data_IF_542016293354
#
_entry.id   IF_542016293354
#
_cell.length_a   1.000
_cell.length_b   1.000
_cell.length_c   1.000
_cell.angle_alpha   90.00
_cell.angle_beta   90.00
_cell.angle_gamma   90.00
#
_symmetry.space_group_name_H-M   'P 1'
#
loop_
_entity.id
_entity.type
_entity.pdbx_description
1 polymer ?
#
# COMPACT_ATOMS: atom_id res chain seq x y z
N UNK A 1 -42.50 15.62 -66.81
CA UNK A 1 -43.63 16.14 -66.11
C UNK A 1 -43.65 15.27 -64.76
N UNK A 2 -44.15 13.50 -64.64
CA UNK A 2 -44.34 13.05 -63.85
C UNK A 2 -42.52 12.80 -62.76
N UNK A 3 -41.68 12.78 -63.49
CA UNK A 3 -40.30 13.08 -62.56
C UNK A 3 -40.27 14.87 -61.69
N UNK A 4 -40.59 15.54 -62.44
CA UNK A 4 -40.96 16.66 -61.99
C UNK A 4 -41.46 16.63 -60.18
N UNK A 5 -42.50 16.21 -60.50
CA UNK A 5 -43.37 15.84 -59.21
C UNK A 5 -42.88 15.10 -58.08
N UNK A 6 -41.76 14.02 -58.90
CA UNK A 6 -41.71 12.82 -57.66
C UNK A 6 -40.05 13.28 -57.22
N UNK A 7 -39.29 14.20 -57.66
CA UNK A 7 -38.53 15.02 -57.53
C UNK A 7 -38.62 16.41 -56.28
N UNK A 8 -39.84 16.99 -56.55
CA UNK A 8 -40.57 18.06 -55.81
C UNK A 8 -41.18 17.72 -54.44
N UNK A 9 -41.59 15.84 -54.60
CA UNK A 9 -42.26 15.39 -53.38
C UNK A 9 -40.95 14.42 -52.38
N UNK A 10 -39.84 14.53 -52.72
CA UNK A 10 -38.84 14.29 -52.01
C UNK A 10 -37.69 15.30 -51.57
N UNK A 11 -37.91 16.41 -52.02
CA UNK A 11 -37.40 17.37 -51.31
C UNK A 11 -37.81 17.65 -50.16
N UNK A 12 -39.48 18.18 -50.33
CA UNK A 12 -40.42 18.30 -49.50
C UNK A 12 -40.29 17.69 -48.13
N UNK A 13 -40.23 16.03 -48.25
CA UNK A 13 -40.28 14.93 -47.42
C UNK A 13 -39.07 15.41 -46.87
N UNK A 14 -38.05 15.41 -47.23
CA UNK A 14 -36.46 15.69 -46.75
C UNK A 14 -36.45 16.90 -46.03
N UNK A 15 -37.20 18.16 -46.15
CA UNK A 15 -37.58 19.40 -45.54
C UNK A 15 -38.02 19.15 -44.22
N UNK A 16 -39.23 18.07 -44.20
CA UNK A 16 -39.83 18.01 -42.97
C UNK A 16 -39.42 16.70 -42.52
N UNK A 17 -38.23 16.10 -42.67
CA UNK A 17 -37.46 15.03 -41.94
C UNK A 17 -36.42 15.94 -40.97
N UNK A 18 -36.09 17.09 -41.64
CA UNK A 18 -34.60 17.63 -41.51
C UNK A 18 -35.36 18.31 -40.82
N UNK A 19 -36.55 19.42 -40.28
CA UNK A 19 -37.12 20.43 -39.33
C UNK A 19 -37.49 19.15 -38.18
N UNK A 20 -37.66 17.92 -38.12
CA UNK A 20 -37.98 16.95 -37.02
C UNK A 20 -37.16 16.53 -36.38
N UNK A 21 -35.71 16.67 -37.19
CA UNK A 21 -34.69 15.90 -36.47
C UNK A 21 -34.14 17.72 -35.68
N UNK A 22 -34.52 18.51 -36.28
CA UNK A 22 -33.68 19.95 -36.06
C UNK A 22 -34.36 19.86 -34.39
N UNK A 23 -36.07 19.75 -34.49
CA UNK A 23 -37.07 19.92 -33.20
C UNK A 23 -36.79 19.19 -32.06
N UNK A 24 -36.55 17.83 -32.45
CA UNK A 24 -36.23 16.96 -31.66
C UNK A 24 -34.78 17.13 -31.03
N UNK A 25 -34.07 17.82 -31.77
CA UNK A 25 -32.49 18.05 -31.25
C UNK A 25 -32.27 19.05 -30.15
N UNK A 26 -33.53 20.34 -30.46
CA UNK A 26 -33.88 21.49 -29.20
C UNK A 26 -34.36 21.16 -28.16
N UNK A 27 -35.21 20.01 -28.42
CA UNK A 27 -36.23 19.53 -26.94
C UNK A 27 -34.95 18.79 -26.56
N UNK A 28 -34.27 17.43 -27.01
CA UNK A 28 -33.44 16.92 -25.93
C UNK A 28 -32.21 17.97 -25.60
N UNK A 29 -31.74 18.83 -26.41
CA UNK A 29 -30.86 19.30 -25.31
C UNK A 29 -31.47 20.69 -24.71
N UNK A 30 -32.91 20.80 -24.37
CA UNK A 30 -33.20 21.42 -23.63
C UNK A 30 -33.29 20.65 -22.09
N UNK A 31 -33.71 19.18 -22.27
CA UNK A 31 -34.09 18.24 -21.15
C UNK A 31 -32.22 17.50 -20.49
N UNK A 32 -31.81 17.34 -21.49
CA UNK A 32 -30.49 16.77 -20.83
C UNK A 32 -29.41 17.97 -20.12
N UNK A 33 -29.14 17.42 -18.92
CA UNK A 33 -28.95 18.06 -18.11
C UNK A 33 -27.03 18.85 -18.54
N UNK A 34 -26.12 19.59 -18.36
CA UNK A 34 -24.69 19.90 -18.71
C UNK A 34 -24.10 18.64 -17.10
N UNK A 35 -23.02 18.28 -17.88
CA UNK A 35 -21.65 17.52 -17.82
C UNK A 35 -21.16 17.81 -16.61
N UNK A 36 -20.56 17.83 -15.28
CA UNK A 36 -19.46 18.50 -14.82
C UNK A 36 -18.95 17.32 -14.06
N UNK A 37 -18.03 17.34 -13.86
CA UNK A 37 -17.03 16.30 -13.06
C UNK A 37 -16.74 16.43 -12.23
N UNK A 38 -16.95 15.64 -10.82
CA UNK A 38 -16.53 15.74 -9.45
C UNK A 38 -16.45 14.75 -9.19
N UNK A 39 -15.32 13.95 -8.60
CA UNK A 39 -15.00 13.02 -7.94
C UNK A 39 -15.57 12.69 -6.21
N UNK A 40 -15.71 13.73 -5.63
CA UNK A 40 -15.90 14.00 -4.48
C UNK A 40 -17.00 13.57 -4.15
N UNK A 41 -17.95 14.14 -5.16
CA UNK A 41 -19.29 13.78 -5.11
C UNK A 41 -20.32 12.92 -5.48
N UNK A 42 -18.84 12.51 -6.26
CA UNK A 42 -19.05 10.82 -7.29
C UNK A 42 -20.15 11.62 -8.58
N UNK A 43 -19.52 12.35 -9.33
CA UNK A 43 -20.24 12.62 -10.23
C UNK A 43 -19.54 12.25 -11.55
N UNK A 44 -19.39 11.47 -11.86
CA UNK A 44 -18.26 10.62 -13.01
C UNK A 44 -19.28 10.49 -14.65
N UNK A 45 -18.46 10.29 -15.21
CA UNK A 45 -19.63 10.10 -16.94
C UNK A 45 -20.11 9.48 -16.79
N UNK A 46 -19.70 7.97 -16.19
CA UNK A 46 -20.86 7.22 -16.51
C UNK A 46 -21.81 7.14 -15.67
N UNK A 47 -21.86 7.86 -14.68
CA UNK A 47 -22.79 7.97 -13.82
C UNK A 47 -24.23 9.31 -14.11
N UNK A 48 -23.27 10.33 -14.80
CA UNK A 48 -24.41 11.29 -15.81
C UNK A 48 -24.71 10.28 -17.24
N UNK A 49 -24.00 9.62 -17.96
CA UNK A 49 -24.61 8.87 -18.82
C UNK A 49 -25.24 8.31 -18.46
N UNK A 50 -25.73 7.17 -17.86
CA UNK A 50 -26.50 6.23 -17.39
C UNK A 50 -27.52 6.51 -17.08
N UNK A 51 -27.94 8.25 -16.35
CA UNK A 51 -29.25 8.61 -15.78
C UNK A 51 -29.98 9.52 -17.39
N UNK A 52 -28.86 9.60 -18.38
CA UNK A 52 -29.54 10.34 -19.71
C UNK A 52 -29.21 9.54 -20.58
N UNK A 53 -28.82 8.12 -20.53
CA UNK A 53 -28.69 7.23 -21.72
C UNK A 53 -29.79 6.93 -22.51
N UNK A 54 -31.40 6.88 -22.23
CA UNK A 54 -32.59 7.02 -22.50
C UNK A 54 -32.72 7.88 -23.56
N UNK A 55 -32.52 8.88 -23.09
CA UNK A 55 -32.28 10.46 -24.40
C UNK A 55 -31.67 9.94 -25.79
N UNK A 56 -30.40 9.47 -25.13
CA UNK A 56 -29.79 8.65 -26.58
C UNK A 56 -29.84 7.75 -27.22
N UNK A 57 -30.52 6.33 -26.67
CA UNK A 57 -30.92 5.40 -26.81
C UNK A 57 -32.05 5.08 -27.82
N UNK A 58 -33.64 5.93 -26.68
CA UNK A 58 -34.87 5.70 -27.24
C UNK A 58 -35.35 6.80 -27.43
N UNK A 59 -35.35 8.22 -26.91
CA UNK A 59 -36.13 9.33 -27.56
C UNK A 59 -34.92 10.14 -28.62
N UNK A 60 -33.74 9.55 -28.53
CA UNK A 60 -32.70 10.10 -29.60
C UNK A 60 -32.72 9.35 -30.91
N UNK A 61 -33.48 8.21 -30.99
CA UNK A 61 -33.07 6.88 -31.53
C UNK A 61 -32.82 7.39 -33.38
N UNK A 62 -33.74 8.05 -33.53
CA UNK A 62 -34.05 8.36 -34.83
C UNK A 62 -32.97 9.42 -35.40
N UNK A 63 -32.00 10.40 -34.38
CA UNK A 63 -31.46 11.34 -34.87
C UNK A 63 -29.56 10.06 -35.48
N UNK A 64 -29.38 10.89 -36.32
CA UNK A 64 -28.29 10.34 -36.84
C UNK A 64 -26.82 10.41 -36.04
N UNK A 65 -26.35 9.55 -36.54
CA UNK A 65 -24.91 9.70 -35.14
C UNK A 65 -24.24 10.87 -35.15
N UNK A 66 -23.56 11.10 -36.00
CA UNK A 66 -23.53 12.94 -35.93
C UNK A 66 -24.26 14.11 -35.44
N UNK A 67 -25.60 13.72 -34.97
CA UNK A 67 -25.86 14.98 -34.69
C UNK A 67 -26.15 14.44 -33.01
N UNK A 68 -26.25 12.88 -32.39
CA UNK A 68 -25.77 12.63 -31.04
C UNK A 68 -24.93 12.78 -30.73
N UNK A 69 -23.33 12.95 -31.49
CA UNK A 69 -22.45 13.25 -31.19
C UNK A 69 -22.14 14.89 -31.05
N UNK A 70 -22.89 15.40 -31.95
CA UNK A 70 -23.06 16.88 -31.41
C UNK A 70 -24.22 17.37 -30.17
N UNK A 71 -24.83 17.08 -29.75
CA UNK A 71 -25.76 16.41 -28.69
C UNK A 71 -24.64 16.45 -27.52
N UNK A 72 -24.28 15.19 -27.31
CA UNK A 72 -23.25 14.60 -26.35
C UNK A 72 -22.12 15.91 -26.03
N UNK A 73 -21.39 16.24 -27.05
CA UNK A 73 -20.21 17.25 -27.40
C UNK A 73 -21.15 18.64 -26.37
N UNK A 74 -22.15 18.96 -26.68
CA UNK A 74 -22.96 20.46 -26.28
C UNK A 74 -23.06 20.26 -24.89
N UNK A 75 -23.14 19.00 -24.24
CA UNK A 75 -23.66 18.38 -22.98
C UNK A 75 -22.81 18.76 -22.28
N UNK A 76 -21.08 18.19 -22.72
CA UNK A 76 -19.98 18.81 -21.71
C UNK A 76 -20.11 19.91 -20.79
N UNK A 77 -19.35 19.90 -20.09
CA UNK A 77 -19.10 21.01 -19.36
C UNK A 77 -18.03 22.28 -19.82
N UNK A 78 -17.83 23.03 -19.56
CA UNK A 78 -16.97 24.13 -20.33
C UNK A 78 -15.23 23.80 -19.83
N UNK A 79 -15.08 23.24 -18.69
CA UNK A 79 -13.70 22.35 -18.39
C UNK A 79 -13.94 21.00 -19.05
N UNK A 80 -14.73 20.24 -18.96
CA UNK A 80 -14.65 18.51 -20.11
C UNK A 80 -14.76 18.65 -21.01
N UNK A 81 -14.86 20.06 -21.89
CA UNK A 81 -15.01 20.22 -23.19
C UNK A 81 -13.52 20.52 -23.56
N UNK A 82 -13.06 21.30 -22.81
CA UNK A 82 -11.32 21.62 -23.00
C UNK A 82 -10.49 20.84 -23.08
N UNK A 83 -10.86 20.04 -21.85
CA UNK A 83 -9.60 19.02 -21.27
C UNK A 83 -10.11 17.38 -22.63
N UNK A 84 -11.20 17.44 -22.92
CA UNK A 84 -11.06 15.83 -23.51
C UNK A 84 -10.87 16.55 -25.02
N UNK A 85 -11.12 18.13 -25.67
CA UNK A 85 -10.55 18.29 -26.76
C UNK A 85 -9.34 18.53 -27.02
N UNK A 86 -8.81 18.58 -26.00
CA UNK A 86 -7.32 19.11 -25.97
C UNK A 86 -6.82 17.11 -26.48
N UNK A 87 -7.21 16.53 -25.96
CA UNK A 87 -6.67 15.09 -25.35
C UNK A 87 -6.92 14.56 -27.06
N UNK A 88 -8.33 14.97 -27.66
CA UNK A 88 -8.24 14.31 -28.83
C UNK A 88 -7.51 14.71 -29.92
N UNK A 89 -6.75 16.00 -30.10
CA UNK A 89 -5.63 16.26 -31.00
C UNK A 89 -4.73 15.45 -31.75
N UNK A 90 -4.98 15.58 -32.95
CA UNK A 90 -5.58 16.24 -34.04
C UNK A 90 -6.87 16.37 -34.56
N UNK A 91 -7.87 14.96 -33.87
CA UNK A 91 -9.17 14.76 -34.36
C UNK A 91 -10.38 15.67 -33.36
N UNK A 92 -11.01 15.90 -34.25
CA UNK A 92 -12.26 16.58 -33.75
C UNK A 92 -13.23 16.27 -33.11
N UNK A 93 -14.07 16.14 -31.78
CA UNK A 93 -14.73 15.28 -31.25
C UNK A 93 -16.33 15.09 -32.47
N UNK A 94 -16.36 16.11 -32.77
CA UNK A 94 -17.61 15.71 -33.82
C UNK A 94 -17.78 15.01 -35.40
N UNK A 95 -16.45 14.80 -35.18
CA UNK A 95 -16.09 13.63 -36.36
C UNK A 95 -15.73 12.33 -35.86
N UNK A 96 -15.43 11.86 -34.56
CA UNK A 96 -15.70 10.86 -34.02
C UNK A 96 -17.22 9.81 -34.05
N UNK A 97 -16.79 8.35 -33.90
CA UNK A 97 -18.27 7.65 -33.82
C UNK A 97 -18.99 8.21 -32.31
N UNK A 98 -20.27 7.44 -31.77
CA UNK A 98 -20.19 8.11 -30.83
C UNK A 98 -20.47 7.26 -29.73
N UNK A 99 -20.21 5.87 -29.97
CA UNK A 99 -19.91 4.62 -29.00
C UNK A 99 -18.00 4.89 -28.86
N UNK A 100 -17.10 5.33 -29.25
CA UNK A 100 -15.71 5.72 -29.37
C UNK A 100 -15.57 6.68 -28.42
N UNK A 101 -16.69 7.98 -29.01
CA UNK A 101 -16.73 9.21 -27.66
C UNK A 101 -17.03 8.53 -26.83
N UNK A 102 -17.89 7.85 -26.21
CA UNK A 102 -18.21 7.63 -24.84
C UNK A 102 -17.65 6.63 -24.51
N UNK A 103 -16.63 6.09 -25.11
CA UNK A 103 -15.32 5.01 -24.37
C UNK A 103 -14.30 6.23 -23.75
N UNK A 104 -14.07 7.33 -24.68
CA UNK A 104 -13.24 8.54 -24.04
C UNK A 104 -13.13 9.05 -23.32
N UNK A 105 -14.69 9.32 -23.14
CA UNK A 105 -15.22 10.58 -21.90
C UNK A 105 -15.45 9.88 -20.67
N UNK A 106 -15.79 8.43 -20.69
CA UNK A 106 -15.92 7.17 -19.71
C UNK A 106 -14.76 7.18 -18.99
N UNK A 107 -13.46 6.97 -19.99
CA UNK A 107 -11.77 6.67 -19.48
C UNK A 107 -11.69 7.86 -18.98
N UNK A 108 -11.69 9.31 -19.44
CA UNK A 108 -10.88 10.05 -18.91
C UNK A 108 -11.99 11.27 -17.76
N UNK A 109 -12.97 11.20 -17.65
CA UNK A 109 -13.62 11.52 -16.32
C UNK A 109 -14.24 9.93 -15.57
N UNK A 110 -14.06 9.13 -14.73
CA UNK A 110 -13.88 8.45 -14.11
C UNK A 110 -12.68 8.60 -13.12
N UNK A 111 -13.08 7.71 -12.25
CA UNK A 111 -12.01 7.89 -10.83
C UNK A 111 -10.71 6.69 -11.17
N UNK A 112 -9.55 7.83 -11.61
CA UNK A 112 -8.29 6.96 -11.92
C UNK A 112 -7.71 6.19 -10.63
N UNK A 113 -7.78 5.89 -9.36
CA UNK A 113 -7.47 5.08 -8.55
C UNK A 113 -7.95 3.54 -8.97
N UNK A 114 -6.77 2.51 -8.73
CA UNK A 114 -7.41 1.32 -9.65
C UNK A 114 -8.22 0.90 -8.56
N UNK A 115 -8.74 -0.58 -8.84
CA UNK A 115 -9.26 -1.22 -8.33
C UNK A 115 -9.52 -1.72 -6.89
N UNK A 116 -8.35 -2.03 -6.73
CA UNK A 116 -7.82 -2.57 -5.22
C UNK A 116 -7.53 -0.94 -4.26
N UNK A 117 -7.41 0.10 -4.52
CA UNK A 117 -7.66 1.14 -3.88
C UNK A 117 -8.96 1.27 -3.77
N UNK A 118 -9.98 1.30 -4.67
CA UNK A 118 -11.55 1.65 -3.95
C UNK A 118 -11.60 0.57 -3.09
N UNK A 119 -11.27 -0.27 -3.28
CA UNK A 119 -12.05 -2.11 -2.34
C UNK A 119 -11.57 -1.44 -0.90
N UNK A 120 -10.04 -1.47 -0.73
CA UNK A 120 -9.66 -1.08 0.44
C UNK A 120 -10.22 0.30 1.13
N UNK A 121 -10.25 1.62 0.43
CA UNK A 121 -11.45 2.58 1.20
C UNK A 121 -12.34 1.84 1.80
N UNK A 122 -13.22 1.30 0.97
CA UNK A 122 -14.68 0.28 1.47
C UNK A 122 -14.40 0.04 2.66
N UNK A 123 -13.74 -1.00 2.90
CA UNK A 123 -13.26 -1.58 3.99
C UNK A 123 -12.55 -0.85 5.37
N UNK A 124 -11.94 0.38 4.94
CA UNK A 124 -12.30 1.69 6.10
C UNK A 124 -13.36 2.13 6.32
N UNK A 125 -14.36 2.28 5.95
CA UNK A 125 -15.74 2.88 6.27
C UNK A 125 -16.17 2.63 7.78
N UNK A 126 -16.55 3.49 9.03
CA UNK A 126 -16.84 3.30 9.98
C UNK A 126 -18.49 3.98 9.82
N UNK A 127 -19.24 3.24 10.80
CA UNK A 127 -20.22 4.50 11.22
C UNK A 127 -19.66 5.10 12.35
N UNK A 128 -19.94 6.79 11.82
CA UNK A 128 -19.86 7.57 12.90
C UNK A 128 -20.60 7.68 13.94
N UNK A 129 -21.88 7.47 14.33
CA UNK A 129 -22.61 7.39 15.20
C UNK A 129 -23.68 6.54 15.39
N UNK A 130 -24.44 6.04 15.90
CA UNK A 130 -25.73 4.61 16.24
C UNK A 130 -26.60 5.48 15.34
N UNK A 131 -27.06 6.54 15.51
CA UNK A 131 -28.04 7.20 15.17
C UNK A 131 -28.15 7.25 13.30
N UNK A 132 -26.79 7.31 12.83
CA UNK A 132 -26.58 7.13 11.04
C UNK A 132 -26.18 5.47 10.99
N UNK A 133 -27.26 4.26 11.39
CA UNK A 133 -26.18 3.18 10.92
C UNK A 133 -27.19 2.85 9.66
N UNK A 134 -28.24 3.28 9.42
CA UNK A 134 -29.21 2.94 8.39
C UNK A 134 -28.77 3.97 7.50
N UNK A 135 -28.21 5.46 7.17
CA UNK A 135 -27.68 5.54 6.37
C UNK A 135 -26.12 5.33 5.90
N UNK A 136 -25.25 4.96 6.99
CA UNK A 136 -24.13 4.29 6.79
C UNK A 136 -24.04 3.05 5.98
N UNK A 137 -25.22 2.20 6.15
CA UNK A 137 -26.14 0.86 5.13
C UNK A 137 -25.72 1.30 3.81
N UNK A 138 -27.01 2.63 3.79
CA UNK A 138 -26.87 2.54 2.19
C UNK A 138 -25.36 3.62 1.70
N UNK A 139 -24.90 3.94 2.29
CA UNK A 139 -23.14 4.43 1.52
C UNK A 139 -22.33 3.61 1.72
N UNK A 140 -22.86 2.54 2.57
CA UNK A 140 -21.45 0.93 2.63
C UNK A 140 -22.23 0.36 0.87
N UNK A 141 -23.53 0.26 1.09
CA UNK A 141 -23.94 -0.35 -0.70
C UNK A 141 -23.51 0.80 -1.40
N UNK A 142 -23.63 1.76 -1.78
CA UNK A 142 -23.42 2.64 -2.42
C UNK A 142 -21.93 2.64 -3.18
N UNK A 143 -20.86 2.18 -1.86
CA UNK A 143 -19.29 2.31 -2.00
C UNK A 143 -19.04 0.85 -3.02
N UNK A 144 -19.62 0.08 -2.28
CA UNK A 144 -19.40 -1.59 -2.46
C UNK A 144 -19.92 -1.49 -4.26
N UNK A 145 -20.83 -1.23 -4.65
CA UNK A 145 -21.11 -1.32 -5.95
C UNK A 145 -19.83 -0.39 -6.70
N UNK A 146 -19.85 0.62 -6.46
CA UNK A 146 -18.80 1.72 -6.82
C UNK A 146 -17.02 1.28 -6.88
N UNK A 147 -16.93 0.37 -6.36
CA UNK A 147 -15.73 -0.12 -5.95
C UNK A 147 -15.84 -1.75 -6.67
N UNK A 148 -16.43 -2.16 -7.38
CA UNK A 148 -16.95 -3.29 -7.60
C UNK A 148 -16.53 -4.81 -6.61
N UNK A 149 -17.32 -4.63 -5.45
CA UNK A 149 -16.87 -5.19 -4.56
C UNK A 149 -16.79 -6.84 -4.79
N UNK A 150 -17.31 -7.39 -5.29
CA UNK A 150 -17.11 -8.93 -5.35
C UNK A 150 -16.03 -9.40 -5.76
N UNK A 151 -15.35 -10.05 -4.66
CA UNK A 151 -14.16 -10.17 -4.24
C UNK A 151 -13.64 -11.89 -4.08
N UNK A 152 -13.02 -12.63 -5.08
CA UNK A 152 -12.50 -13.48 -4.75
C UNK A 152 -12.35 -14.01 -3.19
N UNK A 153 -11.92 -15.60 -3.00
CA UNK A 153 -11.03 -15.54 -2.11
C UNK A 153 -9.11 -15.60 -1.92
N UNK A 154 -8.89 -15.47 -3.52
CA UNK A 154 -7.52 -14.78 -4.09
C UNK A 154 -7.22 -13.25 -4.21
N UNK A 155 -9.01 -12.81 -3.78
CA UNK A 155 -8.43 -10.88 -4.39
C UNK A 155 -8.49 -10.88 -2.70
N UNK A 156 -9.25 -11.39 -1.78
CA UNK A 156 -9.48 -11.06 -0.40
C UNK A 156 -7.93 -11.39 0.44
N UNK A 157 -7.41 -12.31 -0.14
CA UNK A 157 -5.65 -12.39 0.54
C UNK A 157 -4.78 -11.43 -0.30
N UNK A 158 -4.94 -11.06 -1.49
CA UNK A 158 -4.17 -10.21 -2.22
C UNK A 158 -4.78 -8.69 -1.44
N UNK A 159 -5.51 -8.44 -1.39
CA UNK A 159 -5.90 -6.83 -0.69
C UNK A 159 -5.57 -6.83 0.90
N UNK A 160 -5.79 -7.84 1.95
CA UNK A 160 -5.13 -8.25 3.09
C UNK A 160 -3.84 -7.95 2.79
N UNK A 161 -3.13 -8.90 2.24
CA UNK A 161 -1.37 -8.97 1.88
C UNK A 161 -1.50 -6.82 1.76
N UNK A 162 -1.49 -6.83 0.50
CA UNK A 162 -0.79 -5.03 0.30
C UNK A 162 -1.37 -4.41 1.55
N UNK A 163 -2.57 -4.52 1.73
CA UNK A 163 -3.21 -3.36 2.94
C UNK A 163 -2.02 -3.96 4.46
N UNK A 164 -1.48 -4.77 4.52
CA UNK A 164 -0.72 -5.49 5.43
C UNK A 164 0.78 -5.19 5.44
N UNK A 165 0.91 -4.67 4.35
CA UNK A 165 2.42 -4.00 3.94
C UNK A 165 3.18 -2.74 4.71
N UNK A 166 4.09 -2.95 5.71
CA UNK A 166 4.44 -1.86 6.51
C UNK A 166 4.74 -0.77 5.66
N UNK A 167 5.09 0.41 5.82
CA UNK A 167 5.09 1.87 4.94
C UNK A 167 6.59 2.04 4.51
N UNK A 168 7.19 1.84 5.95
CA UNK A 168 9.25 1.97 4.96
C UNK A 168 9.20 0.89 4.02
N UNK A 169 8.23 -0.53 3.56
CA UNK A 169 8.00 -1.13 2.05
C UNK A 169 7.27 -0.59 1.41
N UNK A 170 7.32 0.66 0.95
CA UNK A 170 6.21 1.19 -0.09
C UNK A 170 6.74 0.62 -1.10
N UNK A 171 7.93 0.35 -1.67
CA UNK A 171 8.18 -0.07 -3.30
C UNK A 171 7.91 -1.50 -3.38
N UNK A 172 7.86 -2.36 -2.51
CA UNK A 172 7.28 -4.06 -2.16
C UNK A 172 5.62 -3.63 -2.67
N UNK A 173 5.12 -2.72 -2.08
CA UNK A 173 3.66 -2.04 -1.86
C UNK A 173 3.34 -1.63 -3.54
N UNK A 174 4.22 -1.07 -4.35
CA UNK A 174 4.31 -0.50 -5.66
C UNK A 174 4.27 -1.63 -6.85
N UNK A 175 4.57 -2.39 -6.25
CA UNK A 175 5.53 -3.56 -6.64
C UNK A 175 4.32 -4.52 -7.16
N UNK A 176 3.28 -4.72 -5.76
CA UNK A 176 2.07 -5.71 -5.85
C UNK A 176 1.33 -5.24 -6.60
N UNK A 177 0.99 -3.96 -6.06
CA UNK A 177 -0.21 -2.70 -7.27
C UNK A 177 0.01 -2.96 -8.80
N UNK A 178 0.70 -3.21 -9.28
CA UNK A 178 1.28 -2.93 -10.47
C UNK A 178 1.27 -4.36 -10.94
N UNK A 179 1.43 -5.31 -10.26
CA UNK A 179 1.47 -6.64 -10.40
C UNK A 179 -0.09 -7.27 -10.32
N UNK A 180 -0.76 -6.82 -9.62
CA UNK A 180 -2.36 -7.08 -9.79
C UNK A 180 -3.05 -5.92 -11.03
N UNK A 181 -2.90 -4.83 -11.03
CA UNK A 181 -3.49 -4.15 -12.45
C UNK A 181 -3.13 -4.96 -13.78
N UNK A 182 -1.60 -5.38 -13.57
CA UNK A 182 -1.48 -6.62 -15.08
C UNK A 182 -2.71 -7.81 -15.21
N UNK A 183 -3.09 -8.26 -13.51
CA UNK A 183 -3.79 -9.44 -13.80
C UNK A 183 -5.09 -9.02 -13.49
N UNK A 184 -5.74 -7.65 -13.55
CA UNK A 184 -7.25 -7.60 -13.33
C UNK A 184 -7.98 -7.89 -14.35
N UNK A 185 -7.97 -9.05 -15.23
CA UNK A 185 -9.06 -10.11 -16.07
C UNK A 185 -9.19 -11.30 -14.75
N UNK A 186 -10.20 -11.94 -14.53
CA UNK A 186 -10.91 -12.24 -13.32
C UNK A 186 -10.28 -13.59 -13.13
N UNK A 187 -9.19 -14.02 -14.07
CA UNK A 187 -8.90 -15.49 -14.03
C UNK A 187 -7.79 -15.63 -13.81
N UNK A 188 -6.72 -14.83 -13.76
CA UNK A 188 -5.33 -15.66 -13.73
C UNK A 188 -4.29 -14.82 -12.24
N UNK A 189 -5.08 -13.93 -11.81
CA UNK A 189 -4.29 -13.41 -10.52
C UNK A 189 -4.68 -14.40 -8.88
N UNK A 190 -3.46 -15.54 -8.69
CA UNK A 190 -3.47 -16.00 -7.63
C UNK A 190 -2.58 -15.21 -6.45
N UNK A 191 -2.80 -15.50 -5.12
CA UNK A 191 -2.14 -15.02 -4.37
C UNK A 191 -0.37 -15.64 -4.00
N UNK A 192 -0.48 -16.68 -4.59
CA UNK A 192 0.66 -17.33 -4.89
C UNK A 192 1.71 -16.54 -5.99
N UNK A 193 1.32 -16.26 -6.81
CA UNK A 193 1.69 -15.71 -7.93
C UNK A 193 2.50 -14.71 -7.34
N UNK A 194 1.70 -13.79 -6.64
CA UNK A 194 1.80 -12.30 -6.49
C UNK A 194 3.14 -12.49 -5.08
N UNK A 195 3.38 -13.15 -4.78
CA UNK A 195 4.18 -13.84 -3.52
C UNK A 195 5.70 -14.13 -3.92
N UNK A 196 5.34 -14.90 -5.01
CA UNK A 196 6.83 -15.47 -6.05
C UNK A 196 7.55 -13.73 -6.79
N UNK A 197 6.50 -12.84 -7.27
CA UNK A 197 7.10 -11.72 -7.92
C UNK A 197 7.55 -11.06 -6.68
N UNK A 198 7.17 -11.12 -5.21
CA UNK A 198 7.59 -10.78 -3.87
C UNK A 198 8.82 -10.87 -3.88
N UNK A 199 8.96 -12.62 -3.85
CA UNK A 199 10.21 -12.99 -3.52
C UNK A 199 11.32 -12.59 -5.03
N UNK A 200 11.31 -12.56 -5.69
CA UNK A 200 11.68 -11.84 -6.66
C UNK A 200 12.03 -10.67 -7.10
N UNK A 201 11.17 -9.26 -6.43
CA UNK A 201 11.80 -8.57 -6.13
C UNK A 201 12.84 -8.11 -5.04
N UNK A 202 12.61 -9.25 -4.13
CA UNK A 202 13.37 -8.49 -2.42
C UNK A 202 14.75 -9.21 -3.49
N UNK A 203 14.83 -10.61 -4.04
CA UNK A 203 16.38 -11.03 -4.60
C UNK A 203 16.99 -10.08 -5.52
N UNK A 204 16.50 -9.55 -5.89
CA UNK A 204 17.13 -8.28 -7.18
C UNK A 204 16.91 -7.08 -6.27
N UNK A 205 16.22 -6.74 -5.37
CA UNK A 205 16.47 -5.73 -4.53
C UNK A 205 18.04 -5.74 -3.48
N UNK A 206 18.53 -7.17 -3.21
CA UNK A 206 19.35 -7.57 -2.34
C UNK A 206 20.25 -7.99 -2.98
N UNK A 207 20.28 -7.69 -4.52
CA UNK A 207 21.50 -7.95 -5.84
C UNK A 207 21.65 -6.61 -5.94
N UNK A 208 20.59 -6.17 -6.25
CA UNK A 208 21.20 -4.25 -6.51
C UNK A 208 21.73 -3.79 -5.71
N UNK A 209 22.27 -3.89 -4.34
CA UNK A 209 23.24 -3.24 -3.23
C UNK A 209 24.41 -3.69 -3.50
N UNK A 210 25.06 -4.72 -4.18
CA UNK A 210 26.27 -5.08 -4.76
C UNK A 210 26.84 -3.93 -6.02
N UNK A 211 25.81 -2.94 -6.65
CA UNK A 211 26.67 -2.25 -7.50
C UNK A 211 26.46 -0.69 -6.93
N UNK A 212 25.42 -0.66 -5.90
CA UNK A 212 25.38 0.56 -4.88
C UNK A 212 26.71 1.04 -4.14
N UNK A 213 27.89 -0.40 -3.65
CA UNK A 213 28.79 0.02 -3.50
C UNK A 213 29.66 -0.03 -4.38
N UNK A 214 29.95 0.55 -5.31
CA UNK A 214 30.31 0.65 -6.11
C UNK A 214 31.61 2.19 -6.41
N UNK A 215 30.37 3.03 -5.87
CA UNK A 215 30.85 4.66 -5.53
C UNK A 215 31.98 5.11 -4.96
N UNK A 216 32.20 4.25 -4.43
CA UNK A 216 33.08 5.12 -2.78
C UNK A 216 34.98 4.42 -3.06
N UNK A 217 35.09 4.42 -4.27
CA UNK A 217 36.45 4.35 -4.55
C UNK A 217 37.24 5.23 -5.22
N UNK A 218 37.03 6.62 -5.27
CA UNK A 218 37.15 7.86 -6.09
C UNK A 218 39.06 8.48 -4.87
N UNK A 219 40.09 7.87 -5.11
CA UNK A 219 41.02 8.10 -4.44
C UNK A 219 41.95 9.58 -4.57
N UNK A 220 41.77 10.56 -4.06
CA UNK A 220 42.39 11.89 -4.67
C UNK A 220 43.92 11.15 -4.92
N UNK A 221 44.36 12.12 -6.09
CA UNK A 221 46.22 11.69 -6.10
C UNK A 221 46.24 12.86 -5.76
N UNK A 222 46.99 12.41 -4.32
CA UNK A 222 47.90 13.52 -3.85
C UNK A 222 49.51 14.23 -4.35
N UNK A 223 48.90 15.19 -5.26
CA UNK A 223 50.21 15.87 -5.63
C UNK A 223 51.18 16.54 -4.61
N UNK A 224 52.34 15.32 -4.44
CA UNK A 224 53.29 15.92 -3.73
C UNK A 224 54.61 16.69 -3.57
N UNK A 225 54.24 17.81 -3.39
CA UNK A 225 55.34 19.18 -3.69
C UNK A 225 56.72 18.67 -3.19
N UNK A 226 57.35 18.50 -4.21
CA UNK A 226 58.80 18.88 -4.02
C UNK A 226 59.65 19.84 -2.92
N UNK A 227 60.31 19.15 -1.95
CA UNK A 227 61.29 19.53 -1.11
C UNK A 227 62.77 18.99 -0.87
N UNK A 228 63.64 19.50 -1.42
CA UNK A 228 65.16 19.19 -1.82
C UNK A 228 65.94 18.34 -0.79
N UNK A 229 66.81 18.38 -1.23
CA UNK A 229 68.19 17.33 0.07
C UNK A 229 68.75 18.32 1.09
N UNK A 230 69.20 17.77 1.95
CA UNK A 230 70.42 17.97 2.88
C UNK A 230 71.26 16.85 3.79
N UNK A 231 72.22 15.90 2.97
CA UNK A 231 72.71 14.97 3.67
C UNK A 231 73.05 15.07 5.10
N UNK A 232 73.83 14.24 5.89
CA UNK A 232 74.87 14.84 6.42
C UNK A 232 74.68 14.54 8.00
N UNK A 233 75.23 13.68 9.14
CA UNK A 233 76.35 12.92 9.19
C UNK A 233 75.93 12.36 10.48
N UNK A 234 76.70 11.14 10.85
CA UNK A 234 77.42 10.65 12.33
C UNK A 234 76.39 10.49 13.61
N UNK A 235 76.55 9.22 14.23
CA UNK A 235 77.35 9.07 15.49
C UNK A 235 76.54 9.37 16.67
N UNK A 236 75.93 8.86 17.68
CA UNK A 236 76.42 7.81 18.72
C UNK A 236 75.46 6.94 19.72
N UNK A 237 75.77 5.65 19.43
CA UNK A 237 75.71 4.76 20.73
C UNK A 237 75.37 4.74 21.83
N UNK A 238 74.59 4.36 22.62
CA UNK A 238 75.02 3.27 23.72
C UNK A 238 74.29 3.58 25.02
N UNK A 239 73.96 2.97 26.33
CA UNK A 239 73.95 2.43 27.49
C UNK A 239 72.62 2.43 28.10
N UNK A 240 72.14 1.06 28.30
CA UNK A 240 72.45 0.28 29.07
C UNK A 240 71.43 0.37 30.79
N UNK A 241 70.95 -0.27 31.26
CA UNK A 241 70.99 -1.66 31.54
C UNK A 241 69.94 -2.15 31.98
N UNK A 242 69.34 -3.51 32.33
CA UNK A 242 69.16 -4.79 33.41
C UNK A 242 68.66 -4.25 34.62
N UNK A 243 67.89 -5.03 35.26
CA UNK A 243 68.23 -6.31 35.79
C UNK A 243 66.66 -6.86 36.12
N UNK A 244 65.82 -8.09 36.71
CA UNK A 244 66.51 -9.65 36.32
C UNK A 244 65.01 -10.62 36.69
N UNK A 245 65.23 -11.68 36.48
CA UNK A 245 64.61 -12.78 36.92
C UNK A 245 63.57 -13.09 37.95
N UNK A 246 63.14 -14.08 38.45
CA UNK A 246 62.74 -15.38 37.71
C UNK A 246 61.50 -15.85 38.63
N UNK A 247 60.98 -17.52 38.30
CA UNK A 247 61.16 -18.18 37.48
C UNK A 247 59.74 -19.28 37.27
N UNK A 248 59.26 -19.87 36.48
CA UNK A 248 58.36 -21.25 36.76
C UNK A 248 57.92 -21.37 34.97
N UNK A 249 57.91 -22.51 34.52
CA UNK A 249 57.90 -23.80 33.76
C UNK A 249 56.54 -23.20 32.67
N UNK A 250 56.70 -22.86 31.58
CA UNK A 250 57.03 -23.38 30.44
C UNK A 250 55.32 -24.46 30.62
N UNK A 251 54.66 -24.99 29.76
CA UNK A 251 54.47 -25.25 28.40
C UNK A 251 54.24 -25.14 26.87
N UNK A 252 54.33 -25.11 26.21
CA UNK A 252 53.96 -24.64 25.02
C UNK A 252 53.05 -25.42 23.95
N UNK A 253 53.06 -23.62 23.39
CA UNK A 253 52.12 -24.04 22.02
C UNK A 253 50.84 -23.20 21.59
N UNK A 254 50.33 -22.11 20.67
CA UNK A 254 51.07 -21.73 19.59
C UNK A 254 50.66 -20.47 18.73
N UNK A 255 51.87 -19.69 18.06
CA UNK A 255 50.82 -18.51 17.49
C UNK A 255 49.34 -18.24 17.53
N UNK A 256 48.63 -16.92 16.44
CA UNK A 256 49.13 -15.62 16.92
C UNK A 256 48.29 -15.00 15.92
N UNK A 257 48.43 -13.51 15.80
CA UNK A 257 47.59 -12.58 15.89
C UNK A 257 46.57 -11.86 16.00
N UNK A 258 45.91 -11.57 16.79
CA UNK A 258 45.14 -11.01 17.47
C UNK A 258 44.88 -9.29 16.43
N UNK A 259 44.23 -9.33 15.86
CA UNK A 259 43.26 -8.23 15.30
C UNK A 259 41.66 -8.35 14.86
N UNK A 260 41.62 -9.37 13.74
CA UNK A 260 40.93 -9.78 12.86
C UNK A 260 39.08 -10.29 13.40
N UNK A 261 39.26 -10.86 14.36
CA UNK A 261 37.80 -11.71 15.39
C UNK A 261 37.00 -11.07 15.81
N UNK A 262 37.42 -9.42 16.60
CA UNK A 262 37.02 -8.73 17.06
C UNK A 262 35.49 -7.95 16.38
N UNK A 263 35.09 -7.74 15.32
CA UNK A 263 34.50 -7.56 14.35
C UNK A 263 32.86 -8.38 15.17
N UNK A 264 32.89 -9.63 14.69
CA UNK A 264 32.05 -10.60 14.56
C UNK A 264 31.26 -11.00 16.53
N UNK A 265 31.50 -10.40 16.98
CA UNK A 265 31.07 -10.39 18.42
C UNK A 265 30.14 -9.32 19.00
N UNK A 266 30.73 -8.01 18.66
CA UNK A 266 29.88 -6.77 19.13
C UNK A 266 28.91 -6.82 18.93
N UNK A 267 27.95 -7.48 18.39
CA UNK A 267 26.36 -7.57 18.03
C UNK A 267 26.01 -8.60 19.24
N UNK A 268 26.77 -9.59 19.92
CA UNK A 268 26.08 -10.44 20.36
C UNK A 268 25.89 -10.49 21.75
N UNK A 269 24.33 -9.84 22.52
CA UNK A 269 24.18 -9.67 23.63
C UNK A 269 24.40 -11.13 24.41
N UNK A 270 25.38 -11.29 25.92
CA UNK A 270 25.26 -12.22 26.68
C UNK A 270 23.49 -12.32 27.37
N UNK A 271 23.40 -13.47 27.09
CA UNK A 271 22.02 -13.68 27.69
C UNK A 271 22.05 -13.93 29.48
N UNK A 272 23.48 -13.83 30.16
CA UNK A 272 23.53 -13.87 31.69
C UNK A 272 24.02 -12.88 32.01
N UNK A 273 24.23 -11.53 31.24
CA UNK A 273 24.88 -10.21 32.02
C UNK A 273 24.36 -9.00 30.79
N UNK A 274 24.07 -9.24 29.92
CA UNK A 274 23.64 -7.89 29.15
C UNK A 274 24.19 -7.78 28.54
N UNK A 275 25.35 -7.33 28.88
CA UNK A 275 26.76 -7.38 28.39
C UNK A 275 27.14 -7.71 26.48
N UNK A 276 27.29 -6.87 25.91
CA UNK A 276 27.84 -7.71 24.16
C UNK A 276 29.70 -7.62 24.15
N UNK A 277 29.87 -9.08 23.31
CA UNK A 277 31.13 -8.94 23.57
C UNK A 277 31.33 -10.67 23.31
N UNK A 278 30.29 -11.55 23.71
CA UNK A 278 30.38 -13.06 24.37
C UNK A 278 29.18 -14.07 23.96
N UNK A 279 29.17 -14.67 24.12
CA UNK A 279 28.05 -15.78 24.79
C UNK A 279 27.94 -16.11 26.00
N UNK A 280 26.38 -16.43 26.72
CA UNK A 280 26.37 -16.72 27.73
C UNK A 280 27.25 -17.93 28.38
N UNK A 281 27.59 -18.76 27.58
CA UNK A 281 28.22 -19.66 28.17
C UNK A 281 29.69 -19.36 28.70
N UNK A 282 30.20 -18.45 27.44
CA UNK A 282 31.13 -17.83 27.79
C UNK A 282 31.72 -16.88 29.04
N UNK A 283 30.93 -16.63 29.53
CA UNK A 283 30.03 -15.15 30.60
C UNK A 283 31.27 -15.62 32.06
N UNK A 284 32.37 -15.18 32.55
CA UNK A 284 32.98 -14.90 33.91
C UNK A 284 32.13 -14.05 35.07
N UNK A 285 30.79 -13.98 34.65
CA UNK A 285 30.29 -13.53 36.31
C UNK A 285 29.34 -14.74 36.44
N UNK A 286 29.07 -15.04 37.98
CA UNK A 286 28.53 -15.96 38.77
C UNK A 286 27.07 -15.96 38.22
N UNK A 287 26.57 -17.26 37.84
CA UNK A 287 25.16 -17.39 37.18
C UNK A 287 24.19 -16.70 38.23
N UNK A 288 23.60 -15.25 37.55
CA UNK A 288 22.93 -14.16 38.50
C UNK A 288 21.71 -15.29 38.80
N UNK A 289 20.76 -14.98 39.95
CA UNK A 289 19.45 -15.39 40.10
C UNK A 289 18.42 -14.60 39.24
N UNK A 290 19.14 -13.66 38.42
CA UNK A 290 18.05 -13.42 37.41
C UNK A 290 17.52 -14.26 36.03
N UNK A 291 18.21 -15.18 35.71
CA UNK A 291 17.40 -16.27 35.16
C UNK A 291 16.34 -17.02 35.67
N UNK A 292 15.45 -16.59 36.29
CA UNK A 292 14.18 -16.74 36.81
C UNK A 292 12.88 -15.98 36.30
N UNK A 293 13.68 -14.68 36.26
CA UNK A 293 12.25 -13.71 35.80
C UNK A 293 12.30 -13.30 34.60
N UNK A 294 12.95 -13.33 33.55
CA UNK A 294 12.69 -13.14 32.08
C UNK A 294 12.06 -14.68 30.91
N UNK A 295 11.73 -15.31 32.03
CA UNK A 295 10.89 -16.67 31.49
C UNK A 295 9.18 -16.02 32.19
N UNK A 296 7.75 -16.44 31.35
CA UNK A 296 6.68 -16.16 32.12
C UNK A 296 6.68 -16.97 33.03
N UNK A 297 6.81 -16.72 34.49
CA UNK A 297 6.68 -17.96 35.13
C UNK A 297 5.30 -17.95 34.94
N UNK A 298 4.44 -19.26 34.67
CA UNK A 298 3.21 -19.62 34.06
C UNK A 298 3.02 -20.33 35.72
N UNK A 299 2.36 -20.27 36.44
CA UNK A 299 1.51 -20.97 36.94
C UNK A 299 0.85 -21.71 37.14
N UNK A 300 1.09 -23.31 36.56
CA UNK A 300 0.35 -24.01 36.17
C UNK A 300 -0.51 -24.81 37.11
N UNK A 301 -1.55 -24.35 37.81
CA UNK A 301 -2.23 -24.88 38.70
C UNK A 301 -2.76 -26.33 37.69
N UNK A 302 -2.26 -27.71 37.44
CA UNK A 302 -2.62 -28.83 37.09
C UNK A 302 -4.17 -28.91 37.62
N UNK A 303 -5.46 -28.97 36.94
CA UNK A 303 -6.52 -29.90 37.37
C UNK A 303 -6.91 -31.03 37.12
N UNK A 304 -6.50 -32.09 37.56
CA UNK A 304 -5.87 -33.46 36.83
C UNK A 304 -4.72 -33.84 35.90
N UNK A 305 -4.09 -34.97 36.20
CA UNK A 305 -3.49 -35.32 35.72
C UNK A 305 -3.75 -35.93 34.03
N UNK A 306 -4.67 -36.51 33.66
CA UNK A 306 -5.65 -36.97 32.47
C UNK A 306 -5.69 -36.73 31.70
N UNK A 307 -6.05 -35.11 31.60
CA UNK A 307 -7.02 -34.15 30.70
C UNK A 307 -6.37 -33.26 30.18
N UNK A 308 -6.12 -33.69 28.24
CA UNK A 308 -6.02 -33.07 27.34
C UNK A 308 -6.79 -31.68 27.18
N UNK A 309 -7.16 -31.30 28.46
CA UNK A 309 -7.93 -29.31 28.30
C UNK A 309 -7.44 -28.49 27.79
N UNK A 310 -8.32 -27.22 27.28
CA UNK A 310 -7.44 -26.28 26.77
C UNK A 310 -7.19 -24.81 27.82
N UNK A 311 -5.70 -24.71 27.89
CA UNK A 311 -5.21 -23.79 29.13
C UNK A 311 -6.32 -22.29 28.81
N UNK A 312 -6.67 -21.81 30.20
CA UNK A 312 -6.77 -20.46 30.41
C UNK A 312 -5.80 -19.94 31.36
N UNK A 313 -5.19 -18.83 31.40
CA UNK A 313 -3.90 -18.31 31.73
C UNK A 313 -4.61 -17.25 32.53
N UNK A 314 -5.15 -17.03 34.17
CA UNK A 314 -4.66 -15.58 34.58
C UNK A 314 -3.37 -15.10 35.18
N UNK A 315 -3.06 -13.99 34.76
CA UNK A 315 -2.13 -13.35 35.13
C UNK A 315 -2.28 -11.96 36.13
N UNK A 316 -1.39 -11.61 37.23
CA UNK A 316 -1.01 -11.07 37.47
C UNK A 316 0.24 -9.59 37.24
N UNK A 317 -0.61 -8.57 36.27
CA UNK A 317 0.44 -7.84 35.93
C UNK A 317 1.26 -6.65 37.31
N UNK A 318 2.28 -7.47 37.82
CA UNK A 318 2.87 -6.65 38.92
C UNK A 318 3.67 -5.70 37.90
N UNK A 319 3.36 -4.42 37.92
CA UNK A 319 4.13 -3.21 36.92
C UNK A 319 5.38 -2.55 37.87
N UNK A 320 6.39 -2.98 38.05
CA UNK A 320 7.35 -2.00 38.68
C UNK A 320 7.39 -0.75 38.41
N UNK A 321 7.32 -0.20 37.24
CA UNK A 321 7.66 1.24 36.68
C UNK A 321 6.58 1.87 36.49
N UNK A 322 5.58 1.91 36.08
CA UNK A 322 3.96 2.66 36.00
C UNK A 322 3.78 2.72 34.38
N UNK A 323 3.95 2.22 33.30
CA UNK A 323 4.03 2.63 32.42
C UNK A 323 2.74 2.29 31.06
N UNK A 324 1.52 1.72 32.52
CA UNK A 324 0.69 1.02 31.79
C UNK A 324 -0.43 2.62 31.98
N UNK A 325 -1.10 3.69 30.97
CA UNK A 325 -1.97 4.47 30.90
C UNK A 325 -3.23 4.04 31.34
N UNK A 326 -3.47 3.84 32.67
CA UNK A 326 -4.97 3.25 33.02
C UNK A 326 -6.20 3.68 32.14
N UNK A 327 -6.49 4.99 31.53
CA UNK A 327 -7.20 5.73 31.07
C UNK A 327 -7.86 5.25 30.07
N UNK A 328 -7.58 4.00 29.85
CA UNK A 328 -8.50 3.22 28.56
C UNK A 328 -8.82 1.78 29.11
N UNK A 329 -9.36 1.70 30.41
CA UNK A 329 -8.94 0.21 30.87
C UNK A 329 -10.94 -0.19 30.52
N UNK A 330 -11.22 -0.63 29.94
CA UNK A 330 -13.07 -0.75 29.87
C UNK A 330 -13.01 -2.17 31.83
N UNK A 331 -13.62 -1.71 32.94
CA UNK A 331 -13.44 -1.86 34.09
C UNK A 331 -14.89 -2.89 34.42
N UNK A 332 -15.59 -4.00 34.29
CA UNK A 332 -16.89 -4.78 34.32
C UNK A 332 -17.03 -5.49 35.71
N UNK A 333 -18.13 -5.34 36.87
CA UNK A 333 -18.33 -5.77 37.44
C UNK A 333 -18.85 -7.22 37.32
N UNK A 334 -18.23 -8.49 37.64
CA UNK A 334 -19.25 -9.57 37.77
C UNK A 334 -19.14 -10.26 39.19
N UNK A 335 -20.62 -10.19 39.42
CA UNK A 335 -20.98 -11.28 40.97
C UNK A 335 -21.04 -12.34 41.22
N UNK A 336 -19.60 -13.33 41.35
CA UNK A 336 -19.21 -14.55 41.32
C UNK A 336 -19.41 -15.27 42.82
N UNK A 337 -19.94 -16.27 42.68
CA UNK A 337 -20.50 -16.41 44.14
C UNK A 337 -20.33 -15.54 45.80
N UNK A 338 -21.57 -14.47 45.16
CA UNK A 338 -21.92 -13.61 45.82
C UNK A 338 -21.61 -12.20 46.37
N UNK A 339 -19.47 -12.76 45.66
CA UNK A 339 -18.39 -11.83 45.57
C UNK A 339 -18.74 -11.22 44.36
N UNK A 340 -18.22 -9.64 44.27
CA UNK A 340 -17.98 -8.93 43.41
C UNK A 340 -16.70 -8.54 42.92
N UNK A 341 -16.49 -8.97 41.83
CA UNK A 341 -14.68 -8.90 40.87
C UNK A 341 -15.22 -8.18 40.16
N UNK A 342 -13.81 -6.90 40.07
CA UNK A 342 -13.34 -6.25 39.09
C UNK A 342 -12.73 -7.01 37.65
N UNK A 343 -13.14 -7.05 37.06
CA UNK A 343 -12.64 -7.65 35.73
C UNK A 343 -12.09 -6.28 34.79
N UNK A 344 -11.12 -6.14 34.29
CA UNK A 344 -10.35 -5.44 33.05
C UNK A 344 -10.99 -6.64 32.13
N UNK A 345 -11.52 -5.57 31.08
CA UNK A 345 -11.80 -6.25 29.78
C UNK A 345 -11.20 -5.71 29.11
N UNK A 346 -9.63 -5.96 27.44
CA UNK A 346 -9.89 -5.50 26.50
C UNK A 346 -10.33 -5.70 25.57
N UNK A 347 -10.36 -4.47 25.05
CA UNK A 347 -11.22 -4.39 23.96
C UNK A 347 -10.85 -4.58 22.68
N UNK A 348 -9.69 -4.91 22.30
CA UNK A 348 -9.29 -5.50 21.11
C UNK A 348 -10.24 -6.52 20.35
N UNK A 349 -10.76 -6.23 19.92
CA UNK A 349 -11.71 -6.78 18.75
C UNK A 349 -12.59 -6.08 17.40
#
# INVERSE_FOLDING_TARGET
MKEMKKEFGKAKAKDSEEEQSAELYCKLNSVIQEFEFDLEKGKTFASWFEKHKSFFENEGNSLAENVKVRLLVAKLGGSEYAKISQKMMPQKLDSMRFDILIQELEKEFSDPRSKIVKRFEVIKLRCPCVEKVLDFGTLVNSECEKAEMALTVEDSKILIFIAGIPEEANDLRQICLRFVERHSNSDQCTFKQLLEECRSYLATKAEAKVFENIQEKAQPIQNSKMKDNSENEFIRNKYQKKFNYNSGNQRFNNYSDYSESQNKFKDIQCFNCGRFGHYGRDCRKPKGWLNRFNRPQINHVSIDPDSSGTFCGITDIVNPNSILIKQKWITQKLKLNEKLVEMIVDSAS
#
